data_IF_419135186102
#
_entry.id   IF_419135186102
#
_cell.length_a   1.000
_cell.length_b   1.000
_cell.length_c   1.000
_cell.angle_alpha   90.00
_cell.angle_beta   90.00
_cell.angle_gamma   90.00
#
_symmetry.space_group_name_H-M   'P 1'
#
loop_
_entity.id
_entity.type
_entity.pdbx_description
1 polymer ?
#
# COMPACT_ATOMS: atom_id res chain seq x y z
N UNK A 1 -12.12 -23.56 -3.97
CA UNK A 1 -12.28 -22.93 -4.47
C UNK A 1 -13.04 -21.63 -4.22
N UNK A 2 -14.45 -21.64 -3.67
CA UNK A 2 -15.16 -21.12 -3.31
C UNK A 2 -15.13 -19.78 -2.51
N UNK A 3 -14.40 -20.42 -1.05
CA UNK A 3 -13.62 -19.61 -0.30
C UNK A 3 -12.93 -18.79 -0.14
N UNK A 4 -11.84 -18.85 -1.61
CA UNK A 4 -11.08 -18.17 -1.94
C UNK A 4 -11.83 -16.83 -2.47
N UNK A 5 -12.39 -17.48 -3.34
CA UNK A 5 -12.98 -16.05 -4.29
C UNK A 5 -14.06 -15.68 -3.36
N UNK A 6 -14.61 -16.07 -2.30
CA UNK A 6 -15.41 -14.95 -1.51
C UNK A 6 -14.71 -14.37 -0.42
N UNK A 7 -13.58 -14.85 -0.17
CA UNK A 7 -12.64 -14.38 0.49
C UNK A 7 -11.98 -13.06 -0.32
N UNK A 8 -11.71 -12.98 -1.83
CA UNK A 8 -11.47 -11.87 -2.77
C UNK A 8 -11.88 -11.04 -3.05
N UNK A 9 -13.43 -11.21 -2.61
CA UNK A 9 -14.51 -10.50 -2.69
C UNK A 9 -15.22 -9.14 -1.41
N UNK A 10 -13.94 -9.52 -0.35
CA UNK A 10 -14.23 -8.80 1.12
C UNK A 10 -13.94 -7.36 0.46
N UNK A 11 -14.83 -6.19 0.85
CA UNK A 11 -14.53 -5.22 0.74
C UNK A 11 -13.60 -4.06 1.87
N UNK A 12 -13.08 -3.42 1.02
CA UNK A 12 -12.12 -2.58 2.17
C UNK A 12 -12.92 -1.20 2.05
N UNK A 13 -12.34 -0.64 3.38
CA UNK A 13 -13.36 0.61 3.45
C UNK A 13 -12.05 1.60 2.90
N UNK A 14 -12.39 2.47 2.24
CA UNK A 14 -11.44 3.95 1.96
C UNK A 14 -10.64 4.60 3.21
N UNK A 15 -9.15 4.32 3.29
CA UNK A 15 -9.02 5.67 4.12
C UNK A 15 -8.93 7.12 3.53
N UNK A 16 -9.65 8.32 4.52
CA UNK A 16 -9.43 9.15 3.96
C UNK A 16 -8.26 10.48 4.58
N UNK A 17 -7.84 11.02 3.03
CA UNK A 17 -6.52 11.69 3.26
C UNK A 17 -6.32 12.73 4.08
N UNK A 18 -5.39 13.05 5.27
CA UNK A 18 -5.24 14.61 5.97
C UNK A 18 -5.00 15.87 5.32
N UNK A 19 -5.12 17.12 5.34
CA UNK A 19 -6.25 17.27 6.44
C UNK A 19 -7.73 16.70 5.86
N UNK A 20 -8.33 16.53 5.09
CA UNK A 20 -9.70 16.32 4.33
C UNK A 20 -9.34 16.15 3.05
N UNK A 21 -10.04 15.31 2.41
CA UNK A 21 -10.16 14.57 1.16
C UNK A 21 -10.93 13.43 0.60
N UNK A 22 -11.13 13.60 -0.29
CA UNK A 22 -11.38 11.94 -1.28
C UNK A 22 -10.69 10.97 -1.35
N UNK A 23 -10.90 9.75 -1.10
CA UNK A 23 -10.16 9.00 -1.48
C UNK A 23 -8.87 8.34 -2.38
N UNK A 24 -7.80 7.99 -2.67
CA UNK A 24 -7.30 7.86 -3.63
C UNK A 24 -8.06 7.45 -4.63
N UNK A 25 -7.76 7.53 -6.13
CA UNK A 25 -8.71 7.09 -7.25
C UNK A 25 -8.27 5.45 -6.95
N UNK A 26 -7.39 5.54 -7.20
CA UNK A 26 -6.69 3.97 -7.03
C UNK A 26 -7.02 2.89 -5.67
N UNK A 27 -7.48 4.13 -4.59
CA UNK A 27 -7.43 3.07 -3.57
C UNK A 27 -8.30 1.72 -3.48
N UNK A 28 -7.89 0.39 -3.17
CA UNK A 28 -8.36 -0.54 -3.72
C UNK A 28 -10.19 -1.00 -2.87
N UNK A 29 -10.87 -1.15 -3.72
CA UNK A 29 -12.21 -1.55 -3.15
C UNK A 29 -12.46 -2.92 -2.49
N UNK A 30 -12.30 -4.02 -2.93
CA UNK A 30 -11.88 -5.34 -2.42
C UNK A 30 -10.60 -5.93 -2.35
N UNK A 31 -10.30 -7.04 -1.61
CA UNK A 31 -9.13 -7.55 -1.20
C UNK A 31 -8.64 -8.36 -2.89
N UNK A 32 -9.46 -8.33 -3.85
CA UNK A 32 -8.73 -8.74 -5.09
C UNK A 32 -8.15 -7.66 -5.54
N UNK A 33 -9.04 -6.38 -6.12
CA UNK A 33 -8.49 -5.09 -6.14
C UNK A 33 -6.61 -4.47 -5.29
N UNK A 34 -6.91 -4.66 -4.48
CA UNK A 34 -5.59 -5.26 -3.34
C UNK A 34 -4.31 -5.95 -4.29
N UNK A 35 -4.76 -7.08 -4.21
CA UNK A 35 -3.73 -7.91 -4.73
C UNK A 35 -3.05 -7.30 -6.44
N UNK A 36 -4.01 -7.05 -7.38
CA UNK A 36 -4.21 -6.53 -8.43
C UNK A 36 -3.03 -5.29 -8.63
N UNK A 37 -3.01 -4.41 -7.81
CA UNK A 37 -2.40 -3.20 -7.41
C UNK A 37 -1.49 -3.27 -8.29
N UNK A 38 -0.96 -2.09 -9.11
CA UNK A 38 0.68 -1.96 -9.56
C UNK A 38 1.37 -1.44 -9.17
N UNK A 39 2.76 -1.39 -9.13
CA UNK A 39 3.77 -0.72 -8.78
C UNK A 39 3.10 0.98 -8.85
N UNK A 40 3.70 1.22 -10.18
CA UNK A 40 2.75 2.97 -9.82
C UNK A 40 1.59 3.64 -9.26
N UNK A 41 0.50 2.71 -9.00
CA UNK A 41 -0.48 2.88 -7.92
C UNK A 41 -0.11 2.43 -6.87
N UNK A 42 0.79 1.72 -6.27
CA UNK A 42 1.45 1.97 -4.74
C UNK A 42 2.09 3.21 -5.18
N UNK A 43 3.22 3.43 -5.91
CA UNK A 43 3.62 4.88 -5.53
C UNK A 43 2.96 5.81 -5.52
N UNK A 44 2.10 6.47 -6.44
CA UNK A 44 1.37 7.44 -6.22
C UNK A 44 0.02 7.12 -5.01
N UNK A 45 -0.24 6.17 -4.39
CA UNK A 45 -0.87 6.24 -3.20
C UNK A 45 -0.14 6.78 -2.10
N UNK A 46 0.91 6.06 -1.85
CA UNK A 46 1.97 6.53 -0.79
C UNK A 46 2.69 7.79 -1.14
N UNK A 47 2.81 8.52 -2.13
CA UNK A 47 2.85 10.02 -2.33
C UNK A 47 1.50 10.43 -1.86
N UNK A 48 0.36 10.50 -1.77
CA UNK A 48 -1.20 10.79 -2.08
C UNK A 48 -1.06 11.19 -0.36
N UNK A 49 -1.15 9.75 0.60
CA UNK A 49 -1.07 9.68 2.00
C UNK A 49 0.20 10.09 2.74
N UNK A 50 0.80 11.32 2.09
CA UNK A 50 2.10 11.40 2.95
C UNK A 50 3.41 10.88 2.99
N UNK A 51 3.29 9.52 2.57
CA UNK A 51 4.38 8.62 3.11
C UNK A 51 5.12 7.95 2.27
N UNK A 52 5.70 8.68 1.16
CA UNK A 52 7.00 8.50 0.31
C UNK A 52 7.35 10.12 0.29
N UNK A 53 7.04 11.40 0.30
CA UNK A 53 7.31 12.16 0.83
C UNK A 53 6.98 12.93 1.84
N UNK A 54 7.50 12.84 3.18
CA UNK A 54 7.22 13.32 4.64
C UNK A 54 6.72 14.64 5.08
N UNK A 55 5.35 14.68 5.37
CA UNK A 55 5.54 16.09 5.69
C UNK A 55 4.35 16.15 7.14
N UNK A 56 4.07 17.08 7.60
CA UNK A 56 3.12 17.25 8.97
C UNK A 56 2.20 16.62 9.34
N UNK A 57 1.73 15.33 8.23
CA UNK A 57 0.35 14.90 8.46
C UNK A 57 1.02 13.59 7.90
N UNK A 58 2.45 12.94 7.86
CA UNK A 58 2.71 11.71 7.54
C UNK A 58 2.77 10.39 9.35
N UNK A 59 3.18 10.65 10.31
CA UNK A 59 2.64 10.65 11.57
C UNK A 59 1.30 10.69 12.13
N UNK A 60 0.57 11.27 11.10
CA UNK A 60 -1.07 11.73 12.09
C UNK A 60 -2.00 10.48 11.61
N UNK A 61 -1.20 9.69 10.45
CA UNK A 61 -2.04 8.57 9.76
C UNK A 61 -2.15 7.20 11.15
N UNK A 62 -2.78 6.62 11.48
CA UNK A 62 -2.54 5.61 12.10
C UNK A 62 -1.58 4.42 12.10
N UNK A 63 -0.94 4.45 10.80
CA UNK A 63 0.34 3.59 10.66
C UNK A 63 1.26 4.57 9.95
N UNK A 64 2.25 4.32 9.66
CA UNK A 64 3.34 4.92 8.42
C UNK A 64 4.16 3.62 7.83
N UNK A 65 3.64 4.00 6.10
CA UNK A 65 4.49 2.57 5.40
C UNK A 65 5.56 2.40 5.34
N UNK A 66 6.62 3.44 5.97
CA UNK A 66 7.83 4.04 5.73
C UNK A 66 8.48 3.38 4.59
N UNK A 67 8.23 4.48 3.82
CA UNK A 67 8.35 4.31 2.34
C UNK A 67 9.54 5.34 1.65
N UNK A 68 10.40 3.90 2.06
CA UNK A 68 11.98 4.08 1.78
C UNK A 68 12.09 4.44 -0.21
N UNK A 69 12.28 5.47 -0.56
CA UNK A 69 12.67 5.58 -2.13
C UNK A 69 13.87 5.23 -2.90
N UNK A 70 15.06 5.13 -1.43
CA UNK A 70 16.46 4.95 -1.97
C UNK A 70 16.63 3.24 -1.47
N UNK A 71 16.44 2.62 -0.67
CA UNK A 71 15.97 1.48 -0.41
C UNK A 71 15.22 0.96 -1.43
N UNK A 72 13.94 1.10 -2.27
CA UNK A 72 13.55 0.79 -3.66
C UNK A 72 14.16 1.05 -4.27
N UNK A 73 14.72 1.61 -4.93
CA UNK A 73 15.54 2.43 -6.29
C UNK A 73 16.95 1.26 -5.79
N UNK A 74 17.30 1.54 -4.99
CA UNK A 74 19.05 0.33 -4.64
C UNK A 74 17.61 -1.44 -5.32
N UNK A 75 16.90 -1.59 -4.63
CA UNK A 75 16.54 -3.27 -5.01
C UNK A 75 15.77 -3.33 -6.14
N UNK A 76 15.65 -1.86 -7.34
CA UNK A 76 15.72 -2.03 -8.45
C UNK A 76 16.55 -2.88 -9.45
N UNK A 77 18.02 -2.55 -8.49
CA UNK A 77 19.31 -3.04 -9.40
C UNK A 77 19.58 -4.69 -8.65
N UNK A 78 18.86 -5.11 -8.10
CA UNK A 78 19.50 -6.60 -7.67
C UNK A 78 18.26 -7.72 -7.21
N UNK A 79 16.61 -7.12 -7.19
CA UNK A 79 15.42 -8.28 -7.13
C UNK A 79 15.02 -7.95 -8.08
N UNK A 80 14.50 -9.03 -8.45
CA UNK A 80 12.85 -9.27 -9.14
C UNK A 80 11.85 -8.71 -8.57
N UNK A 81 11.69 -7.64 -10.26
CA UNK A 81 10.50 -6.66 -9.94
C UNK A 81 8.96 -7.46 -8.92
N UNK A 82 8.97 -9.01 -8.98
CA UNK A 82 7.99 -8.99 -8.39
C UNK A 82 7.90 -8.66 -6.49
N UNK A 83 9.25 -9.08 -6.19
CA UNK A 83 9.49 -9.21 -4.85
C UNK A 83 9.62 -7.40 -4.42
N UNK A 84 9.44 -6.93 -4.97
CA UNK A 84 9.68 -4.83 -4.66
C UNK A 84 8.00 -5.08 -4.59
N UNK A 85 7.28 -5.62 -5.96
CA UNK A 85 5.92 -5.32 -5.61
C UNK A 85 5.21 -6.05 -4.25
N UNK A 86 5.42 -7.00 -4.24
CA UNK A 86 4.86 -8.21 -2.99
C UNK A 86 5.44 -6.79 -1.73
N UNK A 87 7.03 -5.97 -1.63
CA UNK A 87 6.94 -5.70 -0.39
C UNK A 87 6.28 -4.83 -0.22
N UNK A 88 6.31 -3.48 -1.29
CA UNK A 88 5.50 -2.24 -1.26
C UNK A 88 3.90 -2.51 -0.66
N UNK A 89 3.48 -3.85 -1.54
CA UNK A 89 1.76 -4.00 -1.08
C UNK A 89 1.90 -4.72 0.26
N UNK A 90 2.66 -4.84 0.34
CA UNK A 90 2.57 -5.39 2.05
C UNK A 90 2.96 -4.47 2.98
N UNK A 91 3.81 -3.19 2.72
CA UNK A 91 3.79 -1.84 3.57
C UNK A 91 2.36 -1.35 3.25
N UNK A 92 1.88 -0.84 1.91
CA UNK A 92 0.05 -0.12 2.18
C UNK A 92 -0.55 -1.39 2.54
N UNK A 93 -1.03 -2.57 3.05
CA UNK A 93 -1.52 -3.79 3.50
C UNK A 93 -1.64 -3.43 5.23
N UNK A 94 -0.12 -2.92 5.42
CA UNK A 94 -0.53 -2.81 7.23
C UNK A 94 -0.81 -1.56 7.44
N UNK A 95 -0.24 -0.68 6.20
CA UNK A 95 -0.93 1.05 6.35
C UNK A 95 -2.43 0.89 6.55
N UNK A 96 -3.27 0.22 5.84
CA UNK A 96 -4.66 0.21 5.74
C UNK A 96 -5.50 -0.89 7.09
N UNK A 97 -4.42 -1.41 7.84
CA UNK A 97 -5.19 -2.42 8.80
C UNK A 97 -5.09 -3.75 8.46
N UNK A 98 -4.70 -4.11 6.93
CA UNK A 98 -4.95 -5.60 7.29
C UNK A 98 -3.49 -6.70 7.27
N UNK A 99 -4.12 -7.73 8.19
CA UNK A 99 -3.30 -8.74 8.60
C UNK A 99 -2.22 -9.26 8.31
N UNK A 100 -1.28 -9.87 8.77
CA UNK A 100 -0.40 -11.09 7.99
C UNK A 100 0.76 -9.94 6.92
N UNK A 101 0.88 -8.78 6.87
CA UNK A 101 1.47 -7.66 5.83
C UNK A 101 2.89 -7.29 6.36
N UNK A 102 3.10 -8.16 7.60
CA UNK A 102 4.76 -8.08 7.34
C UNK A 102 5.84 -7.92 6.10
N UNK A 103 6.57 -7.33 6.12
CA UNK A 103 8.05 -7.21 5.30
C UNK A 103 8.90 -8.15 5.87
N UNK A 104 9.67 -9.00 5.32
CA UNK A 104 11.08 -9.48 5.98
C UNK A 104 12.17 -8.82 5.75
N UNK A 105 13.05 -7.98 6.92
CA UNK A 105 14.01 -8.11 7.07
C UNK A 105 14.80 -8.04 6.23
#
# INVERSE_FOLDING_TARGET
>A
LASRIAHLKLRLAPLVPLPTGAPHPDFPRTLLDYHLLTEEQLDGIASYYHQSTPSIYTHQYPACMNWDKDMLAKRRASVAQHLRRASQRRKFGKFIGLLNCETPV
#
